data_IF_234965455823
#
_entry.id   IF_234965455823
#
_cell.length_a   1.000
_cell.length_b   1.000
_cell.length_c   1.000
_cell.angle_alpha   90.00
_cell.angle_beta   90.00
_cell.angle_gamma   90.00
#
_symmetry.space_group_name_H-M   'P 1'
#
loop_
_entity.id
_entity.type
_entity.pdbx_description
1 polymer ?
#
# COMPACT_ATOMS: atom_id res chain seq x y z
N UNK A 1 12.67 27.20 7.42
CA UNK A 1 11.39 26.46 6.77
C UNK A 1 12.45 24.80 6.70
N UNK A 2 13.67 24.21 7.33
CA UNK A 2 14.07 23.26 6.99
C UNK A 2 13.46 22.36 7.71
N UNK A 3 12.51 22.50 8.31
CA UNK A 3 12.29 21.27 9.56
C UNK A 3 10.90 20.48 8.34
N UNK A 4 10.24 21.24 8.05
CA UNK A 4 9.27 20.44 7.72
C UNK A 4 9.31 19.19 6.28
N UNK A 5 10.54 19.69 5.26
CA UNK A 5 10.49 19.01 4.37
C UNK A 5 11.08 17.42 4.91
N UNK A 6 12.10 18.02 5.71
CA UNK A 6 13.16 16.41 6.31
C UNK A 6 11.67 15.48 6.93
N UNK A 7 10.79 16.01 7.46
CA UNK A 7 9.72 15.36 8.22
C UNK A 7 8.46 14.47 6.87
N UNK A 8 8.44 14.85 5.61
CA UNK A 8 7.74 14.80 4.64
C UNK A 8 8.34 13.55 3.93
N UNK A 9 9.44 13.73 4.01
CA UNK A 9 10.12 12.89 2.97
C UNK A 9 10.73 11.92 3.84
N UNK A 10 10.83 12.13 4.81
CA UNK A 10 10.77 10.75 6.04
C UNK A 10 9.56 9.45 6.30
N UNK A 11 8.15 10.38 6.27
CA UNK A 11 6.92 9.96 5.82
C UNK A 11 6.47 9.26 4.75
N UNK A 12 7.05 9.68 3.70
CA UNK A 12 7.21 9.00 2.12
C UNK A 12 7.96 7.90 2.22
N UNK A 13 8.92 7.99 3.24
CA UNK A 13 10.07 6.69 2.97
C UNK A 13 9.26 5.45 3.28
N UNK A 14 9.23 6.11 4.62
CA UNK A 14 7.91 4.94 5.60
C UNK A 14 6.39 3.98 4.68
N UNK A 15 6.13 4.57 4.78
CA UNK A 15 5.25 4.37 3.58
C UNK A 15 5.54 3.92 2.14
N UNK A 16 6.59 4.24 1.72
CA UNK A 16 6.94 2.94 0.58
C UNK A 16 7.55 1.42 1.04
N UNK A 17 7.87 1.53 2.27
CA UNK A 17 8.69 0.39 3.16
C UNK A 17 7.28 -0.41 3.93
N UNK A 18 6.55 0.42 4.22
CA UNK A 18 5.29 -0.11 4.65
C UNK A 18 4.75 -1.14 2.98
N UNK A 19 4.05 -0.72 2.04
CA UNK A 19 4.30 -0.74 0.99
C UNK A 19 4.73 -2.18 0.11
N UNK A 20 5.57 -1.99 0.17
CA UNK A 20 6.78 -2.98 0.19
C UNK A 20 6.66 -4.39 0.75
N UNK A 21 6.26 -3.91 2.12
CA UNK A 21 5.97 -5.13 2.84
C UNK A 21 4.89 -6.00 2.79
N UNK A 22 3.48 -4.68 2.47
CA UNK A 22 2.18 -5.51 2.26
C UNK A 22 1.99 -6.27 1.08
N UNK A 23 3.09 -5.51 0.03
CA UNK A 23 2.65 -6.37 -1.12
C UNK A 23 3.24 -7.77 -1.00
N UNK A 24 4.32 -8.45 -0.08
CA UNK A 24 4.59 -9.44 -0.24
C UNK A 24 3.74 -10.50 0.71
N UNK A 25 2.24 -10.28 0.83
CA UNK A 25 1.04 -10.72 1.58
C UNK A 25 0.06 -10.34 0.71
N UNK A 26 0.36 -9.98 -1.10
CA UNK A 26 -0.78 -10.12 -1.96
C UNK A 26 -1.50 -11.35 -2.19
N UNK A 27 -2.53 -11.47 -2.42
CA UNK A 27 -3.03 -12.18 -2.50
C UNK A 27 -3.92 -11.97 -4.75
N UNK A 28 -3.52 -12.97 -5.27
CA UNK A 28 -3.59 -12.26 -7.16
C UNK A 28 -4.65 -13.38 -7.60
N UNK A 29 -5.85 -12.94 -7.99
CA UNK A 29 -6.82 -14.14 -8.85
C UNK A 29 -6.94 -13.65 -9.94
N UNK A 30 -7.65 -14.50 -11.02
CA UNK A 30 -7.94 -14.04 -11.99
C UNK A 30 -9.50 -13.37 -12.03
N UNK A 31 -9.82 -12.36 -13.06
CA UNK A 31 -10.63 -11.48 -12.44
C UNK A 31 -11.91 -12.39 -13.70
N UNK A 32 -13.17 -12.12 -13.63
CA UNK A 32 -14.26 -12.44 -14.00
C UNK A 32 -14.21 -12.16 -15.32
N UNK A 33 -14.48 -13.07 -16.28
CA UNK A 33 -14.65 -12.96 -17.97
C UNK A 33 -13.62 -11.51 -18.69
N UNK A 34 -12.13 -11.44 -17.77
CA UNK A 34 -11.59 -10.71 -18.34
C UNK A 34 -9.94 -11.62 -18.71
N UNK A 35 -8.90 -11.32 -19.11
CA UNK A 35 -7.65 -11.80 -19.23
C UNK A 35 -7.12 -11.59 -18.15
N UNK A 36 -7.51 -9.95 -17.52
CA UNK A 36 -6.44 -9.66 -16.52
C UNK A 36 -6.69 -10.76 -14.57
N UNK A 37 -5.28 -10.21 -13.97
CA UNK A 37 -5.02 -10.73 -12.92
C UNK A 37 -5.77 -9.56 -11.77
N UNK A 38 -6.51 -9.37 -10.57
CA UNK A 38 -6.57 -8.57 -9.40
C UNK A 38 -5.34 -9.18 -8.35
N UNK A 39 -4.64 -8.26 -8.07
CA UNK A 39 -4.07 -7.76 -7.00
C UNK A 39 -4.71 -7.17 -5.95
N UNK A 40 -4.63 -8.13 -4.40
CA UNK A 40 -5.21 -7.42 -2.97
C UNK A 40 -4.41 -7.99 -2.06
N UNK A 41 -4.98 -7.16 -0.74
CA UNK A 41 -3.72 -7.12 0.41
C UNK A 41 -4.96 -7.19 1.82
N UNK A 42 -5.16 -8.33 2.50
CA UNK A 42 -5.90 -8.71 3.05
C UNK A 42 -5.40 -7.62 4.57
N UNK A 43 -6.76 -6.63 4.83
CA UNK A 43 -6.58 -5.67 5.59
C UNK A 43 -6.63 -4.54 4.89
N UNK A 44 -6.27 -3.97 3.98
CA UNK A 44 -6.54 -3.04 2.90
C UNK A 44 -7.63 -3.16 2.07
N UNK A 45 -8.83 -2.68 2.46
CA UNK A 45 -10.18 -2.69 1.84
C UNK A 45 -9.84 -1.63 0.83
N UNK A 46 -10.68 -1.87 -0.58
CA UNK A 46 -10.54 -0.73 -1.50
C UNK A 46 -9.21 -0.84 -2.22
N UNK A 47 -7.68 -1.42 -1.34
CA UNK A 47 -6.45 -1.30 -2.08
C UNK A 47 -6.28 -2.54 -3.02
N UNK A 48 -6.53 -2.07 -4.30
CA UNK A 48 -6.30 -3.30 -5.68
C UNK A 48 -5.91 -2.89 -6.82
N UNK A 49 -5.31 -3.64 -7.19
CA UNK A 49 -4.68 -3.37 -8.82
C UNK A 49 -5.10 -4.55 -9.49
N UNK A 50 -5.07 -4.12 -10.99
CA UNK A 50 -5.13 -5.49 -12.07
C UNK A 50 -3.60 -5.37 -13.14
N UNK A 51 -3.67 -6.30 -13.19
CA UNK A 51 -2.50 -6.53 -14.72
C UNK A 51 -2.68 -7.65 -15.16
N UNK A 52 -2.19 -7.83 -16.43
CA UNK A 52 -1.87 -9.30 -17.42
C UNK A 52 -0.93 -10.23 -16.80
N UNK A 53 -0.26 -10.09 -15.73
CA UNK A 53 0.41 -11.32 -15.01
C UNK A 53 0.59 -10.71 -13.65
N UNK A 54 0.57 -11.38 -12.80
CA UNK A 54 1.05 -11.15 -11.29
C UNK A 54 1.65 -10.53 -11.07
N UNK A 55 2.46 -10.53 -11.58
CA UNK A 55 3.83 -9.22 -11.36
C UNK A 55 3.38 -7.99 -11.76
N UNK A 56 2.92 -7.39 -12.92
CA UNK A 56 2.42 -6.53 -13.18
C UNK A 56 1.26 -5.78 -12.05
N UNK A 57 0.33 -6.86 -11.78
CA UNK A 57 -1.14 -6.63 -10.76
C UNK A 57 -0.35 -6.35 -9.42
N UNK A 58 0.98 -7.00 -8.93
CA UNK A 58 1.70 -6.65 -7.68
C UNK A 58 2.16 -5.54 -7.59
N UNK A 59 3.06 -5.03 -8.50
CA UNK A 59 3.85 -4.17 -9.12
C UNK A 59 3.01 -3.05 -8.58
N UNK A 60 1.67 -2.77 -9.06
CA UNK A 60 0.86 -1.80 -9.38
C UNK A 60 0.33 -1.90 -8.26
N UNK A 61 0.02 -3.15 -7.40
CA UNK A 61 -0.33 -2.30 -6.34
C UNK A 61 0.24 -1.89 -5.04
N UNK A 62 1.62 -1.75 -5.24
CA UNK A 62 2.50 -1.26 -4.31
C UNK A 62 1.77 0.34 -4.11
N UNK A 63 2.24 0.60 -5.59
CA UNK A 63 1.71 2.17 -5.56
C UNK A 63 0.33 2.86 -5.33
N UNK A 64 -0.31 1.31 -5.05
CA UNK A 64 -1.79 1.50 -4.73
C UNK A 64 -1.84 2.21 -3.27
N UNK A 65 -1.45 1.09 -2.55
CA UNK A 65 -0.78 1.20 -1.51
C UNK A 65 -0.15 2.06 -0.91
N UNK A 66 0.44 3.17 -1.59
CA UNK A 66 0.82 4.18 -0.87
C UNK A 66 0.03 5.45 -1.22
N UNK A 67 -0.41 5.42 -2.13
CA UNK A 67 -1.73 6.19 -2.08
C UNK A 67 -2.62 5.99 -1.06
N UNK A 68 -2.89 5.14 -0.69
CA UNK A 68 -4.07 4.64 0.02
C UNK A 68 -4.00 4.68 1.43
N UNK A 69 -2.69 4.11 1.50
CA UNK A 69 -2.10 4.70 3.31
C UNK A 69 -1.82 6.09 3.43
N UNK A 70 -1.87 6.72 2.49
CA UNK A 70 -1.36 8.59 2.29
C UNK A 70 -2.86 9.21 2.90
N UNK A 71 -3.71 8.52 2.34
CA UNK A 71 -5.16 9.12 2.19
C UNK A 71 -6.05 9.09 3.47
N UNK A 72 -5.48 7.31 4.19
CA UNK A 72 -6.39 7.02 5.61
C UNK A 72 -5.06 7.76 6.31
N UNK A 73 -3.92 8.34 6.31
CA UNK A 73 -3.49 8.88 7.42
C UNK A 73 -3.92 10.39 7.50
N UNK A 74 -4.30 11.01 6.14
CA UNK A 74 -4.72 12.45 5.97
C UNK A 74 -6.25 12.32 6.70
N UNK A 75 -6.87 11.60 6.56
CA UNK A 75 -8.39 11.60 7.24
C UNK A 75 -8.07 11.20 8.28
N UNK A 76 -6.79 10.86 9.51
CA UNK A 76 -6.59 10.27 10.69
C UNK A 76 -7.48 9.21 10.73
N UNK A 77 -7.43 8.67 9.95
CA UNK A 77 -7.70 7.14 10.16
C UNK A 77 -6.70 5.94 11.04
N UNK A 78 -6.95 5.27 11.74
CA UNK A 78 -6.04 4.14 12.58
C UNK A 78 -6.16 2.81 12.50
N UNK A 79 -7.07 2.24 11.07
CA UNK A 79 -7.45 1.19 11.08
C UNK A 79 -6.03 0.45 10.32
N UNK A 80 -5.07 1.30 9.67
CA UNK A 80 -4.22 0.98 8.86
C UNK A 80 -3.44 -0.38 9.39
N UNK A 81 -3.42 -1.68 8.91
CA UNK A 81 -2.70 -2.69 9.09
C UNK A 81 -1.16 -2.75 9.75
N UNK A 82 -0.64 -3.22 10.58
CA UNK A 82 1.07 -3.61 10.48
C UNK A 82 1.12 -3.93 9.85
N UNK A 83 2.19 -4.15 8.78
CA UNK A 83 2.95 -4.81 7.38
C UNK A 83 4.30 -4.68 7.61
N UNK A 84 4.88 -5.95 7.57
CA UNK A 84 6.72 -6.25 8.15
C UNK A 84 7.04 -6.04 9.14
N UNK A 85 5.89 -5.70 10.23
CA UNK A 85 6.40 -4.93 11.43
C UNK A 85 6.56 -3.73 11.40
N UNK A 86 6.15 -2.67 10.58
CA UNK A 86 5.92 -1.47 10.07
C UNK A 86 4.69 -0.69 10.38
N UNK A 87 4.41 -0.06 11.52
CA UNK A 87 3.03 0.48 11.86
C UNK A 87 2.94 1.81 11.71
N UNK A 88 1.98 2.32 10.75
CA UNK A 88 2.17 4.32 10.01
C UNK A 88 1.14 4.59 11.49
N UNK A 89 0.57 3.94 11.49
CA UNK A 89 -0.72 5.04 12.76
C UNK A 89 0.57 5.35 14.09
N UNK A 90 1.08 4.52 14.83
CA UNK A 90 2.02 4.56 15.68
C UNK A 90 3.08 5.00 15.68
N UNK A 91 3.36 6.51 16.40
CA UNK A 91 5.14 6.59 16.10
C UNK A 91 5.71 5.45 16.65
N UNK A 92 7.36 5.33 16.19
CA UNK A 92 8.47 4.59 16.72
C UNK A 92 8.35 4.89 18.66
#
# INVERSE_FOLDING_TARGET
>A
MAVTARSKDATAARLRQWAAAAVRHANVAEAEDTEYLIATVEGCPGAWAYGTTAADAVAYLESVLVGWADVKLADGDTDIPEMGGINLVRGP
#
